data_IF_908674421301
#
_entry.id   IF_908674421301
#
_cell.length_a   1.000
_cell.length_b   1.000
_cell.length_c   1.000
_cell.angle_alpha   90.00
_cell.angle_beta   90.00
_cell.angle_gamma   90.00
#
_symmetry.space_group_name_H-M   'P 1'
#
loop_
_entity.id
_entity.type
_entity.pdbx_description
1 polymer ?
#
# COMPACT_ATOMS: atom_id res chain seq x y z
N UNK A 1 28.88 -38.06 7.08
CA UNK A 1 27.89 -37.63 6.65
C UNK A 1 26.79 -36.36 7.56
N UNK A 2 27.15 -36.85 8.90
CA UNK A 2 26.56 -35.47 9.80
C UNK A 2 26.34 -34.41 10.01
N UNK A 3 27.57 -33.51 9.42
CA UNK A 3 28.21 -32.43 9.21
C UNK A 3 27.66 -31.55 8.44
N UNK A 4 27.79 -31.88 6.96
CA UNK A 4 26.84 -31.20 5.94
C UNK A 4 25.62 -31.08 5.96
N UNK A 5 24.71 -32.08 6.63
CA UNK A 5 22.73 -31.47 7.16
C UNK A 5 22.80 -30.74 7.96
N UNK A 6 24.21 -30.35 8.96
CA UNK A 6 23.89 -29.66 10.23
C UNK A 6 23.99 -27.72 9.56
N UNK A 7 25.03 -27.87 8.61
CA UNK A 7 25.71 -26.72 7.94
C UNK A 7 24.10 -26.01 7.17
N UNK A 8 23.62 -27.34 6.27
CA UNK A 8 22.42 -27.20 5.09
C UNK A 8 21.38 -26.69 6.15
N UNK A 9 21.22 -27.34 7.15
CA UNK A 9 19.79 -26.61 8.11
C UNK A 9 20.31 -25.20 8.78
N UNK A 10 21.41 -25.04 9.11
CA UNK A 10 21.73 -23.79 9.45
C UNK A 10 21.60 -22.45 8.31
N UNK A 11 22.00 -22.58 7.38
CA UNK A 11 21.67 -21.83 6.14
C UNK A 11 19.89 -21.88 5.48
N UNK A 12 19.29 -22.98 6.17
CA UNK A 12 18.11 -22.20 6.08
C UNK A 12 17.23 -21.31 6.91
N UNK A 13 17.65 -21.79 8.00
CA UNK A 13 16.99 -21.13 9.28
C UNK A 13 18.04 -19.42 9.11
N UNK A 14 18.43 -19.42 8.53
CA UNK A 14 19.09 -17.83 7.97
C UNK A 14 18.57 -17.02 7.17
N UNK A 15 18.36 -18.13 6.05
CA UNK A 15 17.58 -17.79 4.80
C UNK A 15 16.25 -17.32 5.61
N UNK A 16 15.30 -18.14 6.14
CA UNK A 16 14.11 -18.08 6.77
C UNK A 16 14.18 -16.81 7.57
N UNK A 17 15.09 -16.59 8.62
CA UNK A 17 15.04 -15.15 9.33
C UNK A 17 15.30 -14.08 8.57
N UNK A 18 15.94 -13.84 7.38
CA UNK A 18 16.64 -12.96 6.42
C UNK A 18 15.63 -12.38 5.65
N UNK A 19 14.20 -13.01 5.43
CA UNK A 19 13.18 -13.06 4.15
C UNK A 19 12.04 -12.64 5.30
N UNK A 20 11.57 -12.42 6.48
CA UNK A 20 10.82 -12.31 7.53
C UNK A 20 10.93 -10.31 7.61
N UNK A 21 12.04 -9.69 6.63
CA UNK A 21 11.74 -8.05 6.89
C UNK A 21 10.13 -7.89 7.03
N UNK A 22 9.37 -6.97 7.64
CA UNK A 22 7.87 -6.22 7.28
C UNK A 22 8.25 -5.45 5.95
N UNK A 23 7.47 -5.71 5.39
CA UNK A 23 7.26 -5.15 4.07
C UNK A 23 6.54 -3.28 4.25
N UNK A 24 7.72 -2.58 4.47
CA UNK A 24 7.34 -0.67 4.92
C UNK A 24 6.89 0.02 3.58
N UNK A 25 5.50 0.31 3.53
CA UNK A 25 5.44 1.81 2.31
C UNK A 25 6.43 2.82 2.32
N UNK A 26 7.57 2.59 1.84
CA UNK A 26 8.41 3.64 1.62
C UNK A 26 7.71 4.61 1.01
N UNK A 27 7.78 5.87 1.84
CA UNK A 27 6.92 7.30 1.38
C UNK A 27 7.61 7.80 -0.55
N UNK A 28 9.09 7.62 0.12
CA UNK A 28 9.34 7.97 -1.27
C UNK A 28 9.24 7.11 -2.76
N UNK A 29 9.29 5.51 -2.08
CA UNK A 29 8.87 4.72 -3.67
C UNK A 29 7.37 4.81 -3.87
N UNK A 30 6.11 5.13 -3.09
CA UNK A 30 4.75 5.45 -3.28
C UNK A 30 4.62 7.14 -4.27
N UNK A 31 5.52 7.60 -4.33
CA UNK A 31 6.04 8.86 -5.09
C UNK A 31 4.77 10.53 -4.70
N UNK A 32 3.88 9.46 -3.70
CA UNK A 32 2.63 10.83 -3.04
C UNK A 32 2.63 12.22 -3.50
N UNK A 33 3.93 12.84 -3.29
CA UNK A 33 4.09 14.13 -3.42
C UNK A 33 3.79 14.54 -4.75
N UNK A 34 4.65 13.60 -5.81
CA UNK A 34 4.90 13.48 -7.02
C UNK A 34 3.45 13.40 -7.75
N UNK A 35 2.57 12.49 -7.44
CA UNK A 35 1.33 12.80 -7.50
C UNK A 35 0.37 13.34 -7.12
N UNK A 36 0.79 14.05 -6.36
CA UNK A 36 -0.05 15.29 -5.61
C UNK A 36 0.26 16.39 -6.72
N UNK A 37 1.36 17.15 -6.87
CA UNK A 37 1.80 18.06 -7.30
C UNK A 37 1.99 18.33 -9.25
N UNK A 38 1.81 16.78 -9.80
CA UNK A 38 2.01 16.65 -11.62
C UNK A 38 0.83 15.85 -11.91
N UNK A 39 -0.18 15.29 -11.00
CA UNK A 39 -1.42 14.48 -11.63
C UNK A 39 -2.56 15.71 -11.28
N UNK A 40 -3.34 15.99 -11.87
CA UNK A 40 -4.72 17.11 -12.19
C UNK A 40 -5.96 15.95 -12.23
N UNK A 41 -6.70 15.50 -11.92
CA UNK A 41 -8.04 15.26 -12.14
C UNK A 41 -9.18 16.13 -11.73
N UNK A 42 -10.15 15.95 -12.94
CA UNK A 42 -11.22 16.47 -13.04
C UNK A 42 -11.80 16.83 -11.43
N UNK A 43 -12.39 18.11 -11.01
CA UNK A 43 -12.76 18.05 -9.77
C UNK A 43 -14.23 16.98 -9.89
N UNK A 44 -15.06 16.64 -10.94
CA UNK A 44 -15.93 15.84 -10.69
C UNK A 44 -16.12 14.23 -10.67
N UNK A 45 -14.52 14.00 -10.73
CA UNK A 45 -13.92 12.84 -10.64
C UNK A 45 -13.92 11.82 -9.23
N UNK A 46 -15.27 11.57 -8.25
CA UNK A 46 -15.83 11.23 -7.20
C UNK A 46 -15.07 9.40 -6.94
N UNK A 47 -13.72 9.55 -5.99
CA UNK A 47 -12.82 8.40 -5.54
C UNK A 47 -13.82 7.40 -4.36
N UNK A 48 -13.93 6.28 -4.51
CA UNK A 48 -14.12 5.53 -3.59
C UNK A 48 -12.83 5.24 -2.90
N UNK A 49 -12.95 6.30 -1.43
CA UNK A 49 -11.60 5.84 -0.78
C UNK A 49 -11.97 5.45 0.96
N UNK A 50 -11.15 5.07 1.33
CA UNK A 50 -11.41 3.65 2.80
C UNK A 50 -11.24 5.31 3.75
N UNK A 51 -12.71 5.43 4.70
CA UNK A 51 -12.20 6.32 5.44
C UNK A 51 -11.99 5.77 6.89
N UNK A 52 -11.63 6.17 8.63
CA UNK A 52 -11.47 5.93 9.93
C UNK A 52 -10.34 4.55 9.59
N UNK A 53 -9.50 4.21 8.67
CA UNK A 53 -8.40 3.13 8.13
C UNK A 53 -8.19 2.63 9.81
N UNK A 54 -8.74 1.57 10.58
CA UNK A 54 -8.68 0.79 11.54
C UNK A 54 -7.55 -0.32 11.38
N UNK A 55 -6.62 -0.93 12.61
CA UNK A 55 -5.05 -1.65 11.72
C UNK A 55 -5.76 -2.83 11.42
N UNK A 56 -7.56 -3.50 11.74
CA UNK A 56 -7.58 -4.43 11.04
C UNK A 56 -8.22 -4.70 9.67
N UNK A 57 -8.20 -3.69 9.18
CA UNK A 57 -8.91 -3.44 7.99
C UNK A 57 -7.84 -2.55 6.81
N UNK A 58 -6.44 -2.81 7.68
CA UNK A 58 -5.48 -2.23 6.40
C UNK A 58 -5.27 -3.03 5.39
N UNK A 59 -5.52 -3.93 5.14
CA UNK A 59 -5.63 -4.94 3.60
C UNK A 59 -6.76 -4.61 2.73
N UNK A 60 -8.02 -4.20 3.76
CA UNK A 60 -9.18 -3.72 2.58
C UNK A 60 -9.05 -2.19 2.24
N UNK A 61 -8.22 -1.60 3.00
CA UNK A 61 -7.91 0.11 2.45
C UNK A 61 -6.48 0.23 1.46
N UNK A 62 -5.79 -0.92 1.69
CA UNK A 62 -4.66 -0.92 0.61
C UNK A 62 -5.80 -1.48 -0.86
N UNK A 63 -6.27 -2.26 -0.55
CA UNK A 63 -6.75 -2.78 -2.11
C UNK A 63 -7.89 -1.62 -2.36
N UNK A 64 -8.45 -1.12 -1.77
CA UNK A 64 -9.44 0.26 -1.70
C UNK A 64 -8.72 1.58 -2.38
N UNK A 65 -7.69 1.88 -1.57
CA UNK A 65 -6.55 3.05 -2.59
C UNK A 65 -5.94 2.27 -3.85
N UNK A 66 -5.92 0.96 -4.00
CA UNK A 66 -5.40 0.30 -5.48
C UNK A 66 -6.58 0.48 -6.47
N UNK A 67 -7.69 0.06 -5.64
CA UNK A 67 -8.80 0.43 -7.25
C UNK A 67 -9.08 1.77 -6.84
N UNK A 68 -8.66 2.69 -6.00
CA UNK A 68 -9.41 3.60 -6.54
C UNK A 68 -8.52 4.40 -7.74
N UNK A 69 -7.40 4.10 -7.27
CA UNK A 69 -6.51 4.57 -8.42
C UNK A 69 -6.16 3.96 -9.36
N UNK A 70 -6.87 2.78 -9.62
CA UNK A 70 -7.07 2.23 -11.05
C UNK A 70 -8.18 2.73 -12.07
N UNK A 71 -9.08 3.38 -10.90
CA UNK A 71 -10.44 3.98 -11.88
C UNK A 71 -10.63 5.33 -11.83
N UNK A 72 -9.10 5.80 -12.03
CA UNK A 72 -8.68 7.10 -12.48
C UNK A 72 -8.26 7.36 -14.07
N UNK A 73 -9.32 7.52 -14.84
CA UNK A 73 -9.25 7.41 -16.09
C UNK A 73 -9.20 8.72 -16.97
N UNK A 74 -9.78 9.65 -16.25
CA UNK A 74 -9.42 11.32 -16.49
C UNK A 74 -8.87 12.65 -15.68
N UNK A 75 -7.20 12.08 -15.81
CA UNK A 75 -6.50 13.06 -15.07
C UNK A 75 -5.60 13.32 -16.45
N UNK A 76 -4.92 14.77 -15.85
CA UNK A 76 -4.04 15.77 -16.64
C UNK A 76 -2.51 15.04 -15.79
N UNK A 77 -1.76 16.02 -17.02
CA UNK A 77 -0.58 15.48 -16.32
C UNK A 77 0.77 14.21 -15.99
N UNK A 78 1.16 13.88 -15.34
CA UNK A 78 2.15 12.63 -15.49
C UNK A 78 1.41 11.31 -15.12
N UNK A 79 0.30 10.88 -15.95
CA UNK A 79 -0.81 10.30 -15.26
C UNK A 79 0.12 8.48 -14.95
N UNK A 80 1.16 8.34 -16.05
CA UNK A 80 1.87 7.32 -15.59
C UNK A 80 2.00 7.00 -13.80
N UNK A 81 2.16 7.87 -13.13
CA UNK A 81 2.65 8.02 -11.50
C UNK A 81 1.45 7.39 -10.84
N UNK A 82 -0.15 7.15 -11.69
CA UNK A 82 -0.33 6.46 -11.04
C UNK A 82 -0.58 5.04 -11.31
N UNK A 83 -0.14 5.01 -12.42
CA UNK A 83 0.48 3.18 -12.15
C UNK A 83 1.70 3.16 -11.06
N UNK A 84 2.39 3.44 -11.15
CA UNK A 84 4.15 3.39 -10.36
C UNK A 84 3.28 3.31 -9.01
N UNK A 85 2.23 4.02 -8.40
CA UNK A 85 1.63 4.86 -7.17
C UNK A 85 1.15 3.18 -6.75
N UNK A 86 0.21 2.59 -7.94
CA UNK A 86 -1.01 1.36 -7.87
C UNK A 86 0.41 0.14 -7.34
N UNK A 87 1.15 0.14 -7.92
CA UNK A 87 2.40 -1.07 -8.32
C UNK A 87 2.88 -0.85 -7.12
N UNK A 88 3.80 0.02 -6.47
CA UNK A 88 3.96 0.27 -4.89
C UNK A 88 3.52 -0.21 -3.97
N UNK A 89 1.60 -0.01 -4.10
CA UNK A 89 0.58 -0.51 -3.19
C UNK A 89 0.61 -1.97 -3.61
N UNK A 90 0.55 -2.74 -4.46
CA UNK A 90 0.27 -4.06 -5.06
C UNK A 90 1.64 -4.64 -3.98
N UNK A 91 2.69 -4.22 -4.52
CA UNK A 91 3.94 -4.80 -3.68
C UNK A 91 3.38 -4.89 -1.83
N UNK A 92 3.15 -3.96 -1.44
CA UNK A 92 3.11 -3.72 -0.12
C UNK A 92 2.06 -5.24 0.47
N UNK A 93 1.05 -5.25 -0.92
CA UNK A 93 0.31 -6.21 -0.31
C UNK A 93 0.73 -7.25 -0.47
N UNK A 94 1.61 -8.04 -0.99
CA UNK A 94 2.23 -9.38 -1.25
C UNK A 94 2.77 -9.82 0.17
N UNK A 95 2.87 -9.34 0.87
CA UNK A 95 3.28 -9.53 2.34
C UNK A 95 2.39 -10.74 3.31
N UNK A 96 2.61 -11.68 3.50
CA UNK A 96 1.55 -12.78 3.40
C UNK A 96 1.10 -12.45 5.12
N UNK A 97 1.32 -11.54 5.66
CA UNK A 97 1.13 -11.52 7.33
C UNK A 97 -0.85 -10.82 7.68
N UNK A 98 -1.64 -10.00 6.94
CA UNK A 98 -2.25 -9.27 7.14
C UNK A 98 -3.94 -9.73 5.94
N UNK A 99 -4.37 -10.42 5.54
CA UNK A 99 -5.19 -10.65 4.90
C UNK A 99 -6.50 -10.65 5.77
N UNK A 100 -6.93 -10.14 6.65
CA UNK A 100 -7.90 -10.29 7.72
C UNK A 100 -9.15 -9.06 6.51
N UNK A 101 -9.89 -9.71 6.00
CA UNK A 101 -11.00 -8.71 5.00
C UNK A 101 -12.15 -8.35 6.08
N UNK A 102 -11.72 -7.52 6.58
CA UNK A 102 -12.84 -6.72 7.35
C UNK A 102 -14.02 -6.02 6.95
N UNK A 103 -15.37 -5.75 7.00
CA UNK A 103 -15.98 -5.22 6.47
C UNK A 103 -16.42 -3.83 7.20
N UNK A 104 -15.64 -4.22 8.07
CA UNK A 104 -15.58 -3.02 8.88
C UNK A 104 -15.13 -1.43 8.42
N UNK A 105 -14.08 -1.47 7.54
CA UNK A 105 -13.85 -0.38 6.89
C UNK A 105 -14.86 0.53 5.94
N UNK A 106 -14.71 1.55 6.60
CA UNK A 106 -15.89 2.92 5.55
C UNK A 106 -15.27 3.03 4.57
N UNK A 107 -16.35 3.55 3.83
CA UNK A 107 -15.71 3.94 2.46
C UNK A 107 -16.62 5.43 2.16
N UNK A 108 -15.86 6.35 1.44
CA UNK A 108 -16.40 7.62 1.09
C UNK A 108 -16.14 8.16 -0.21
N UNK A 109 -17.04 8.82 -0.77
CA UNK A 109 -16.51 9.07 -2.27
C UNK A 109 -16.21 10.71 -1.65
N UNK A 110 -14.56 10.86 -2.55
CA UNK A 110 -13.48 11.71 -1.83
C UNK A 110 -13.21 12.51 -3.41
N UNK A 111 -13.21 13.73 -3.41
CA UNK A 111 -12.10 14.05 -4.53
C UNK A 111 -10.61 14.09 -4.79
N UNK A 112 -9.75 13.88 -6.01
CA UNK A 112 -8.27 13.56 -6.16
C UNK A 112 -7.60 13.71 -4.35
N UNK A 113 -7.50 15.20 -4.80
CA UNK A 113 -6.59 15.97 -3.55
C UNK A 113 -7.06 15.42 -2.61
N UNK A 114 -8.05 14.92 -1.94
CA UNK A 114 -8.45 14.45 -0.60
C UNK A 114 -7.98 12.58 -0.50
N UNK A 115 -8.57 11.90 -1.41
CA UNK A 115 -7.96 10.88 -1.69
C UNK A 115 -6.15 10.76 -1.31
N UNK A 116 -5.80 11.14 -2.10
CA UNK A 116 -4.18 11.33 -2.42
C UNK A 116 -3.81 11.96 -0.72
N UNK A 117 -4.42 12.58 0.21
CA UNK A 117 -4.06 12.85 1.32
C UNK A 117 -4.08 11.56 2.26
N UNK A 118 -5.67 11.07 1.99
CA UNK A 118 -6.14 9.84 2.63
C UNK A 118 -4.73 8.97 2.68
N UNK A 119 -4.56 8.40 1.20
CA UNK A 119 -3.50 7.74 1.48
C UNK A 119 -1.99 7.94 1.61
N UNK A 120 -1.76 9.19 1.53
CA UNK A 120 -0.23 9.48 2.65
C UNK A 120 -0.61 9.43 4.28
N UNK A 121 -1.68 9.53 4.26
CA UNK A 121 -2.26 9.66 5.98
C UNK A 121 -1.95 8.07 6.57
N UNK A 122 -2.91 7.22 5.67
CA UNK A 122 -2.85 5.97 5.42
C UNK A 122 -1.22 4.94 5.78
N UNK A 123 -0.64 5.56 4.78
CA UNK A 123 0.95 5.22 4.65
C UNK A 123 1.38 5.74 5.81
N UNK A 124 1.58 6.59 6.27
CA UNK A 124 2.29 6.79 7.55
C UNK A 124 1.87 5.89 8.82
N UNK A 125 0.45 5.50 9.08
CA UNK A 125 -0.69 5.06 10.16
C UNK A 125 -0.22 3.24 9.72
N UNK A 126 0.75 3.27 8.35
CA UNK A 126 0.62 1.58 8.25
C UNK A 126 2.14 1.31 9.00
N UNK A 127 3.21 2.28 8.69
CA UNK A 127 4.21 2.98 8.95
C UNK A 127 4.89 2.74 10.04
N UNK A 128 3.65 3.64 11.00
CA UNK A 128 3.89 3.29 12.60
C UNK A 128 2.77 2.77 13.15
N UNK A 129 2.24 1.75 12.92
CA UNK A 129 1.64 0.98 13.37
C UNK A 129 2.28 -0.65 13.65
N UNK A 130 3.39 -0.23 13.79
CA UNK A 130 4.32 -1.76 13.99
C UNK A 130 3.83 -2.63 12.87
N UNK A 131 3.58 -2.29 12.03
CA UNK A 131 3.44 -3.16 10.67
C UNK A 131 4.28 -3.22 9.94
N UNK A 132 5.59 -2.27 9.97
CA UNK A 132 6.96 -2.45 10.32
C UNK A 132 7.43 -2.34 11.69
#
# INVERSE_FOLDING_TARGET
MEQHLRIALCMVFIIGYLQAKPVCLNKGDLGLKLLSDHVTCDQSVNITSPSNVKKHCYAAALKGFQDGLRSLNNCKGQVWRIGDTAEALEQATLSPARHVNSTDCQWENKSFAVFVKDLETFAEQFNSGGVC
#
